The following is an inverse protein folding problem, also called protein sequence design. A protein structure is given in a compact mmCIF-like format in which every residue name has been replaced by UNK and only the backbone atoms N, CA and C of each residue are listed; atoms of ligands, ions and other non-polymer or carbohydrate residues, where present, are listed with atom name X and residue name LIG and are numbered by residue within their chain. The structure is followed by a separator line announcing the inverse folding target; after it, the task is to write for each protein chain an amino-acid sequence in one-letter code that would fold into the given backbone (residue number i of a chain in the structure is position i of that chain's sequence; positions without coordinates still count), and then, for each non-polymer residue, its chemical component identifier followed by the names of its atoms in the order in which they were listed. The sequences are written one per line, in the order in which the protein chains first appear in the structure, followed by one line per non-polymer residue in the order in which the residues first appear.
data_IF_376359061370
#
_entry.id   IF_376359061370
#
_cell.length_a   1.000
_cell.length_b   1.000
_cell.length_c   1.000
_cell.angle_alpha   90.00
_cell.angle_beta   90.00
_cell.angle_gamma   90.00
#
_symmetry.space_group_name_H-M   'P 1'
#
loop_
_entity.id
_entity.type
_entity.pdbx_description
1 polymer ?
#
# COMPACT_ATOMS: atom_id res chain seq x y z
N UNK A 1 -15.49 20.00 31.98
CA UNK A 1 -16.26 20.42 31.05
C UNK A 1 -15.85 21.60 30.63
N UNK A 2 -14.57 21.72 29.70
CA UNK A 2 -14.78 23.23 29.53
C UNK A 2 -15.83 23.81 28.29
N UNK A 3 -15.91 24.97 28.39
CA UNK A 3 -17.55 25.57 27.41
C UNK A 3 -17.24 25.33 25.89
N UNK A 4 -18.21 24.70 25.08
CA UNK A 4 -17.77 24.94 23.36
C UNK A 4 -18.47 26.30 23.21
N UNK A 5 -17.23 26.66 22.00
CA UNK A 5 -17.35 28.17 21.98
C UNK A 5 -18.94 28.23 20.70
N UNK A 6 -19.63 28.98 21.27
CA UNK A 6 -21.09 29.36 20.07
C UNK A 6 -20.89 29.07 18.92
N UNK A 7 -19.36 29.26 18.26
CA UNK A 7 -19.37 29.58 16.56
C UNK A 7 -19.46 27.99 15.82
N UNK A 8 -19.93 27.44 16.28
CA UNK A 8 -19.36 25.81 15.93
C UNK A 8 -20.75 25.57 15.60
N UNK A 9 -20.48 24.60 14.17
CA UNK A 9 -21.84 24.54 13.57
C UNK A 9 -22.59 23.25 13.89
N UNK A 10 -24.12 22.87 13.93
CA UNK A 10 -24.88 22.30 14.73
C UNK A 10 -23.99 20.49 14.72
N UNK A 11 -24.47 20.85 13.12
CA UNK A 11 -23.41 19.41 13.22
C UNK A 11 -22.49 18.64 13.42
N UNK A 12 -21.38 19.32 13.78
CA UNK A 12 -20.35 19.05 14.05
C UNK A 12 -20.61 18.76 15.79
N UNK A 13 -21.42 19.81 16.51
CA UNK A 13 -21.43 19.57 17.85
C UNK A 13 -22.35 18.34 18.20
N UNK A 14 -23.32 17.80 17.45
CA UNK A 14 -23.81 16.52 17.29
C UNK A 14 -23.22 15.31 16.94
N UNK A 15 -21.93 15.74 16.13
CA UNK A 15 -21.10 14.19 15.81
C UNK A 15 -20.59 13.87 17.06
N UNK A 16 -19.65 14.97 17.59
CA UNK A 16 -19.03 15.15 18.94
C UNK A 16 -19.73 14.56 19.99
N UNK A 17 -20.97 15.03 20.16
CA UNK A 17 -21.85 13.83 21.23
C UNK A 17 -22.05 12.94 20.82
N UNK A 18 -22.42 12.44 19.85
CA UNK A 18 -23.05 10.94 19.30
C UNK A 18 -21.78 10.09 19.45
N UNK A 19 -20.34 10.79 19.30
CA UNK A 19 -18.73 9.94 19.56
C UNK A 19 -18.74 9.96 20.74
N UNK A 20 -18.87 10.84 21.54
CA UNK A 20 -19.11 10.44 23.07
C UNK A 20 -19.84 9.55 23.51
N UNK A 21 -21.22 10.05 23.00
CA UNK A 21 -21.96 8.75 23.62
C UNK A 21 -21.80 6.86 23.40
N UNK A 22 -21.08 6.88 22.15
CA UNK A 22 -20.59 5.65 21.48
C UNK A 22 -19.41 5.20 22.49
N UNK A 23 -18.72 6.03 22.59
CA UNK A 23 -17.70 5.71 23.65
C UNK A 23 -17.76 5.44 24.99
N UNK A 24 -18.58 6.18 25.94
CA UNK A 24 -19.24 5.56 27.11
C UNK A 24 -19.88 4.18 26.87
N UNK A 25 -20.86 3.90 25.46
CA UNK A 25 -20.77 2.29 25.38
C UNK A 25 -20.19 1.09 25.26
N UNK A 26 -19.35 1.84 24.30
CA UNK A 26 -18.17 0.52 24.31
C UNK A 26 -17.31 0.37 25.20
N UNK A 27 -17.05 1.21 25.88
CA UNK A 27 -15.99 1.11 27.07
C UNK A 27 -16.72 0.52 28.43
N UNK A 28 -18.16 0.72 28.56
CA UNK A 28 -18.64 0.72 29.93
C UNK A 28 -19.54 -0.87 29.67
N UNK A 29 -20.08 -1.01 28.40
CA UNK A 29 -20.88 -2.26 28.21
C UNK A 29 -20.29 -3.00 27.13
N UNK A 30 -19.70 -2.73 25.64
CA UNK A 30 -18.88 -3.54 24.90
C UNK A 30 -18.15 -4.28 25.73
N UNK A 31 -17.06 -3.64 25.67
CA UNK A 31 -15.81 -4.43 26.08
C UNK A 31 -15.60 -5.34 27.09
N UNK A 32 -16.38 -4.77 29.00
CA UNK A 32 -16.39 -6.02 29.99
C UNK A 32 -17.26 -6.72 29.76
N UNK A 33 -18.44 -6.59 28.19
CA UNK A 33 -19.19 -8.09 27.99
C UNK A 33 -18.08 -9.12 27.39
N UNK A 34 -17.91 -8.09 26.30
CA UNK A 34 -16.52 -9.38 25.52
C UNK A 34 -15.12 -10.17 26.53
N UNK A 35 -14.98 -9.29 27.89
CA UNK A 35 -13.73 -9.33 28.59
C UNK A 35 -14.61 -10.83 29.51
N UNK A 36 -15.95 -10.97 30.17
CA UNK A 36 -16.82 -11.59 30.67
C UNK A 36 -17.47 -12.87 30.05
N UNK A 37 -17.29 -12.71 28.39
CA UNK A 37 -18.17 -13.97 27.70
C UNK A 37 -16.83 -15.50 27.74
N UNK A 38 -17.57 -16.17 28.80
CA UNK A 38 -16.85 -17.64 28.64
C UNK A 38 -17.56 -18.41 27.83
N UNK A 39 -18.38 -18.26 27.10
CA UNK A 39 -19.36 -18.73 26.09
C UNK A 39 -18.30 -19.85 25.07
N UNK A 40 -19.17 -20.56 24.08
CA UNK A 40 -18.52 -20.98 23.14
C UNK A 40 -17.91 -19.78 22.34
N UNK A 41 -17.06 -20.54 21.78
CA UNK A 41 -16.04 -19.22 20.17
C UNK A 41 -16.51 -18.87 19.57
N UNK A 42 -17.52 -18.82 18.72
CA UNK A 42 -18.36 -18.66 17.82
C UNK A 42 -18.84 -17.19 18.13
N UNK A 43 -19.62 -17.25 19.64
CA UNK A 43 -20.43 -16.38 20.13
C UNK A 43 -19.61 -15.01 20.67
N UNK A 44 -17.84 -15.46 20.94
CA UNK A 44 -16.83 -14.54 21.45
C UNK A 44 -16.64 -14.39 20.33
N UNK A 45 -16.46 -14.07 18.67
CA UNK A 45 -15.78 -14.09 18.01
C UNK A 45 -17.02 -13.38 17.23
N UNK A 46 -18.67 -13.48 17.30
CA UNK A 46 -19.48 -12.94 17.06
C UNK A 46 -19.34 -11.58 17.53
N UNK A 47 -19.25 -11.18 18.80
CA UNK A 47 -18.98 -9.50 19.79
C UNK A 47 -17.75 -9.24 19.45
N UNK A 48 -16.55 -10.11 18.80
CA UNK A 48 -15.34 -9.55 18.89
C UNK A 48 -15.64 -8.78 17.21
N UNK A 49 -16.52 -9.34 16.11
CA UNK A 49 -17.08 -8.90 15.07
C UNK A 49 -17.85 -7.61 14.96
N UNK A 50 -19.17 -7.22 15.52
CA UNK A 50 -19.53 -6.53 16.04
C UNK A 50 -19.11 -5.15 16.93
N UNK A 51 -17.70 -5.40 18.12
CA UNK A 51 -16.95 -4.29 18.53
C UNK A 51 -15.68 -3.62 17.61
N UNK A 52 -15.62 -4.53 16.40
CA UNK A 52 -15.05 -4.03 15.63
C UNK A 52 -15.49 -3.00 14.86
N UNK A 53 -16.81 -3.41 13.65
CA UNK A 53 -17.31 -2.73 13.27
C UNK A 53 -18.14 -1.25 13.83
N UNK A 54 -18.36 -1.40 15.20
CA UNK A 54 -18.40 -0.33 15.96
C UNK A 54 -17.36 0.77 15.97
N UNK A 55 -16.09 -0.02 16.21
CA UNK A 55 -14.80 0.90 16.38
C UNK A 55 -14.24 1.58 14.87
N UNK A 56 -14.50 0.59 13.99
CA UNK A 56 -14.58 1.21 12.56
C UNK A 56 -15.16 2.15 11.90
N UNK A 57 -16.74 2.49 12.77
CA UNK A 57 -17.79 3.54 12.90
C UNK A 57 -17.62 4.62 13.25
N UNK A 58 -16.77 4.30 15.09
CA UNK A 58 -16.58 5.48 15.29
C UNK A 58 -14.98 5.87 14.36
N UNK A 59 -14.08 5.26 14.13
CA UNK A 59 -12.90 5.95 13.01
C UNK A 59 -13.58 7.02 11.86
N UNK A 60 -14.51 5.99 11.45
CA UNK A 60 -15.61 6.92 9.91
C UNK A 60 -15.93 8.64 10.47
N UNK A 61 -16.57 8.20 11.34
CA UNK A 61 -17.04 9.58 11.94
C UNK A 61 -16.14 10.50 12.57
N UNK A 62 -14.84 10.23 13.34
CA UNK A 62 -13.74 10.99 13.58
C UNK A 62 -13.27 11.32 12.71
N UNK A 63 -13.03 10.83 10.87
CA UNK A 63 -12.63 11.03 9.84
C UNK A 63 -13.27 12.30 9.24
N UNK A 64 -14.48 12.23 9.65
CA UNK A 64 -15.91 13.16 9.10
C UNK A 64 -15.05 14.41 9.78
N UNK A 65 -15.34 14.15 11.26
CA UNK A 65 -15.02 15.49 12.15
C UNK A 65 -13.76 15.91 11.96
N UNK A 66 -12.74 15.52 11.48
CA UNK A 66 -11.65 16.02 10.84
C UNK A 66 -11.22 16.75 9.77
N UNK A 67 -12.43 16.60 8.28
CA UNK A 67 -13.02 17.14 7.35
C UNK A 67 -13.28 18.15 7.96
N UNK A 68 -14.41 18.14 8.68
CA UNK A 68 -15.69 18.95 8.81
C UNK A 68 -14.66 20.53 9.49
N UNK A 69 -13.30 19.86 10.67
CA UNK A 69 -12.35 21.16 11.64
C UNK A 69 -11.45 21.44 10.28
N UNK A 70 -11.02 20.77 9.04
CA UNK A 70 -10.32 21.45 7.84
C UNK A 70 -11.25 23.07 7.10
N UNK A 71 -12.68 22.64 7.06
CA UNK A 71 -13.74 23.68 6.62
C UNK A 71 -13.60 24.72 7.13
N UNK A 72 -13.65 24.82 8.48
CA UNK A 72 -14.29 25.81 9.37
C UNK A 72 -13.08 27.51 9.46
N UNK A 73 -13.98 28.05 9.11
CA UNK A 73 -13.22 29.45 8.80
C UNK A 73 -12.58 30.47 9.94
N UNK A 74 -12.93 29.88 11.40
CA UNK A 74 -12.22 30.65 12.37
C UNK A 74 -11.44 29.89 13.22
N UNK A 75 -10.33 30.76 12.75
CA UNK A 75 -9.02 30.05 13.79
C UNK A 75 -9.04 29.88 14.83
N UNK A 76 -9.54 30.07 15.54
CA UNK A 76 -9.63 30.16 17.20
C UNK A 76 -11.17 28.83 17.35
N UNK A 77 -11.70 28.70 16.38
CA UNK A 77 -12.70 27.58 16.87
C UNK A 77 -12.07 26.20 16.01
N UNK A 78 -11.22 26.13 15.13
CA UNK A 78 -10.48 25.25 14.24
C UNK A 78 -9.60 24.46 15.43
N UNK A 79 -8.66 25.40 16.54
CA UNK A 79 -7.97 24.92 17.35
C UNK A 79 -8.74 24.51 18.44
N UNK A 80 -9.55 25.36 18.87
CA UNK A 80 -10.36 24.03 20.12
C UNK A 80 -11.16 22.54 19.48
N UNK A 81 -11.61 22.83 18.46
CA UNK A 81 -11.88 21.58 18.18
C UNK A 81 -10.84 20.16 17.49
N UNK A 82 -9.45 20.91 16.94
CA UNK A 82 -8.55 19.95 16.42
C UNK A 82 -8.23 19.45 17.95
N UNK A 83 -8.42 20.29 18.98
CA UNK A 83 -7.91 19.48 20.07
C UNK A 83 -8.69 18.25 20.97
N UNK A 84 -10.22 18.70 20.68
CA UNK A 84 -11.69 17.43 20.95
C UNK A 84 -11.03 16.49 19.61
N UNK A 85 -10.32 16.48 18.77
CA UNK A 85 -10.39 15.48 17.29
C UNK A 85 -9.14 14.61 18.50
N UNK A 86 -8.33 15.29 18.56
CA UNK A 86 -7.00 14.93 19.16
C UNK A 86 -7.34 13.86 20.16
N UNK A 87 -8.00 14.66 21.03
CA UNK A 87 -8.45 13.51 22.41
C UNK A 87 -9.19 12.22 21.94
N UNK A 88 -10.40 12.18 21.12
CA UNK A 88 -11.05 11.54 20.52
C UNK A 88 -9.93 10.41 19.71
N UNK A 89 -8.93 10.67 19.07
CA UNK A 89 -8.49 9.87 18.31
C UNK A 89 -7.49 9.63 19.61
N UNK A 90 -6.90 10.02 20.45
CA UNK A 90 -6.69 9.03 21.53
C UNK A 90 -7.33 8.41 22.51
N UNK A 91 -8.91 8.17 22.65
CA UNK A 91 -9.55 7.63 23.15
C UNK A 91 -10.06 6.34 21.98
N UNK A 92 -10.00 6.31 20.54
CA UNK A 92 -9.43 5.72 19.99
C UNK A 92 -8.28 4.37 19.94
N UNK A 93 -7.28 4.84 20.24
CA UNK A 93 -6.32 4.37 19.86
C UNK A 93 -6.07 3.25 21.63
N UNK A 94 -6.91 3.97 22.61
CA UNK A 94 -6.93 2.91 23.84
C UNK A 94 -8.27 2.08 24.11
N UNK A 95 -9.13 2.65 23.09
CA UNK A 95 -10.43 1.55 22.96
C UNK A 95 -9.93 0.37 22.25
N UNK A 96 -9.10 0.27 20.88
CA UNK A 96 -8.44 -0.64 19.98
C UNK A 96 -7.45 -1.66 21.45
N UNK A 97 -6.55 -1.00 22.32
CA UNK A 97 -5.93 -1.93 23.02
C UNK A 97 -6.96 -2.13 23.91
N UNK A 98 -7.25 -2.20 24.75
CA UNK A 98 -8.94 -2.71 25.69
C UNK A 98 -9.30 -3.63 24.95
N UNK A 99 -10.34 -3.43 23.46
CA UNK A 99 -10.66 -4.13 23.02
C UNK A 99 -9.73 -5.80 22.76
N UNK A 100 -8.21 -5.43 22.53
CA UNK A 100 -7.42 -6.56 22.22
C UNK A 100 -7.10 -7.25 24.07
N UNK A 101 -7.30 -6.22 24.33
CA UNK A 101 -6.80 -7.02 26.01
C UNK A 101 -8.39 -7.80 26.43
N UNK A 102 -9.25 -7.53 26.24
CA UNK A 102 -10.48 -8.04 26.24
C UNK A 102 -10.96 -9.62 25.55
N UNK A 103 -10.32 -9.44 24.00
CA UNK A 103 -10.44 -10.44 23.08
C UNK A 103 -9.51 -11.58 23.80
N UNK A 104 -7.93 -10.95 23.99
CA UNK A 104 -6.95 -12.36 24.10
C UNK A 104 -7.52 -12.34 25.79
N UNK A 105 -7.98 -11.86 26.93
CA UNK A 105 -8.40 -12.37 27.63
C UNK A 105 -9.80 -13.55 28.16
N UNK A 106 -10.67 -13.20 27.31
CA UNK A 106 -11.63 -14.12 27.08
C UNK A 106 -11.49 -15.41 26.36
N UNK A 107 -10.49 -15.22 25.35
CA UNK A 107 -9.93 -16.12 24.39
C UNK A 107 -9.17 -17.17 25.77
N UNK A 108 -8.05 -17.01 26.38
CA UNK A 108 -7.47 -17.14 27.56
C UNK A 108 -8.59 -18.06 28.22
N UNK A 109 -9.35 -17.36 28.94
CA UNK A 109 -10.83 -18.20 29.85
C UNK A 109 -11.17 -19.09 29.56
N UNK A 110 -11.54 -19.09 28.00
CA UNK A 110 -12.50 -20.40 27.72
C UNK A 110 -11.13 -21.58 27.06
N UNK A 111 -10.60 -20.91 26.56
CA UNK A 111 -8.86 -22.18 26.81
C UNK A 111 -8.96 -22.91 27.84
N UNK A 112 -8.54 -22.22 28.72
CA UNK A 112 -8.69 -22.68 30.28
C UNK A 112 -9.94 -23.45 30.52
N UNK A 113 -11.13 -23.24 30.36
CA UNK A 113 -12.39 -23.98 30.63
C UNK A 113 -12.70 -25.08 29.69
N UNK A 114 -11.86 -24.75 28.92
CA UNK A 114 -11.93 -26.12 27.74
C UNK A 114 -10.35 -27.22 28.04
N UNK A 115 -9.83 -27.01 28.44
CA UNK A 115 -8.38 -27.51 29.13
C UNK A 115 -8.84 -28.70 30.52
N UNK A 116 -9.70 -27.66 31.55
CA UNK A 116 -10.09 -28.51 32.48
C UNK A 116 -11.34 -28.91 32.27
N UNK A 117 -12.16 -29.55 31.54
CA UNK A 117 -13.05 -29.92 31.22
C UNK A 117 -12.65 -31.36 30.44
N UNK A 118 -11.37 -31.28 29.40
CA UNK A 118 -10.82 -32.35 29.01
C UNK A 118 -9.98 -33.29 30.12
N UNK A 119 -9.71 -32.65 31.31
CA UNK A 119 -9.09 -33.31 32.24
C UNK A 119 -10.30 -34.00 33.03
N UNK A 120 -11.26 -33.18 33.21
CA UNK A 120 -12.36 -33.97 34.24
C UNK A 120 -12.74 -35.14 33.26
N UNK A 121 -13.06 -34.68 31.63
CA UNK A 121 -13.75 -36.34 31.30
C UNK A 121 -12.73 -37.44 30.97
N UNK A 122 -11.41 -37.02 30.87
CA UNK A 122 -10.26 -37.84 31.09
C UNK A 122 -10.08 -38.84 32.72
N UNK A 123 -10.69 -38.05 33.18
CA UNK A 123 -9.94 -38.51 34.80
C UNK A 123 -11.68 -39.72 34.86
N UNK A 124 -12.66 -39.10 34.16
CA UNK A 124 -14.07 -39.96 34.56
C UNK A 124 -13.98 -41.37 33.44
N UNK A 125 -13.15 -41.24 32.43
CA UNK A 125 -13.08 -42.55 31.56
C UNK A 125 -12.17 -43.91 32.23
N UNK A 126 -10.74 -43.12 33.17
CA UNK A 126 -10.10 -43.90 33.58
C UNK A 126 -10.64 -44.35 34.51
N UNK A 127 -11.65 -43.96 35.74
CA UNK A 127 -12.61 -44.52 36.69
C UNK A 127 -13.33 -45.55 35.81
N UNK A 128 -13.95 -45.77 34.83
CA UNK A 128 -14.75 -46.37 33.94
C UNK A 128 -14.60 -47.42 33.46
N UNK A 129 -13.20 -47.31 32.72
CA UNK A 129 -12.47 -48.64 32.09
C UNK A 129 -12.25 -49.62 33.27
N UNK A 130 -11.47 -49.25 34.67
CA UNK A 130 -10.87 -49.73 35.83
C UNK A 130 -12.18 -50.66 36.42
N UNK A 131 -13.06 -50.65 36.01
CA UNK A 131 -14.35 -51.17 36.65
C UNK A 131 -14.75 -52.27 35.43
N UNK A 132 -14.67 -52.36 34.42
CA UNK A 132 -14.96 -53.37 33.67
C UNK A 132 -14.57 -54.28 33.18
N UNK A 133 -12.77 -54.34 33.21
CA UNK A 133 -12.12 -54.69 33.16
C UNK A 133 -12.05 -56.51 34.42
N UNK A 134 -12.64 -56.47 35.09
CA UNK A 134 -12.80 -57.36 36.20
C UNK A 134 -14.06 -58.39 36.20
N UNK A 135 -14.74 -58.05 35.75
CA UNK A 135 -16.06 -59.21 35.97
C UNK A 135 -15.59 -59.93 34.61
N UNK A 136 -15.30 -60.33 33.97
CA UNK A 136 -15.82 -61.14 32.73
C UNK A 136 -14.44 -62.37 32.08
N UNK A 137 -13.70 -62.91 33.39
CA UNK A 137 -12.36 -63.33 32.61
C UNK A 137 -12.66 -64.81 32.58
N UNK A 138 -13.37 -65.58 33.60
CA UNK A 138 -13.45 -67.01 33.86
C UNK A 138 -14.18 -68.55 33.85
N UNK A 139 -14.98 -68.55 33.01
CA UNK A 139 -15.86 -69.18 32.41
C UNK A 139 -16.35 -70.00 30.75
N UNK A 140 -16.71 -68.76 30.02
CA UNK A 140 -17.08 -68.63 28.75
C UNK A 140 -15.83 -69.26 27.51
N UNK A 141 -15.01 -69.42 28.26
CA UNK A 141 -13.21 -68.98 27.20
C UNK A 141 -13.19 -70.03 26.05
N UNK A 142 -13.87 -70.97 26.13
CA UNK A 142 -13.85 -72.24 24.87
C UNK A 142 -14.70 -72.67 23.72
N UNK A 143 -16.41 -71.81 24.24
CA UNK A 143 -17.19 -71.85 23.54
C UNK A 143 -17.07 -70.33 23.27
N UNK A 144 -16.54 -69.39 23.84
CA UNK A 144 -16.48 -68.31 23.35
C UNK A 144 -15.13 -67.91 21.87
N UNK A 145 -14.48 -68.99 22.30
CA UNK A 145 -12.95 -69.43 21.57
C UNK A 145 -13.68 -69.23 19.99
N UNK A 146 -14.72 -70.21 19.53
CA UNK A 146 -15.26 -70.17 18.06
C UNK A 146 -16.24 -69.20 17.85
N UNK A 147 -16.91 -68.47 18.77
CA UNK A 147 -17.99 -67.33 18.35
C UNK A 147 -16.64 -66.26 18.41
N UNK A 148 -16.24 -65.80 18.75
CA UNK A 148 -14.84 -64.83 19.18
C UNK A 148 -14.24 -64.84 17.86
N UNK A 149 -13.87 -66.11 16.98
CA UNK A 149 -12.65 -66.22 15.80
C UNK A 149 -14.39 -65.69 15.05
N UNK A 150 -15.54 -65.91 14.91
CA UNK A 150 -16.26 -65.60 14.17
C UNK A 150 -17.11 -64.04 13.91
N UNK A 151 -16.78 -63.52 15.35
CA UNK A 151 -16.88 -62.17 15.66
C UNK A 151 -15.53 -61.34 15.25
N UNK A 152 -14.37 -61.95 15.56
CA UNK A 152 -13.58 -60.82 14.91
C UNK A 152 -13.23 -60.99 13.54
N UNK A 153 -14.09 -62.23 13.05
CA UNK A 153 -14.08 -61.70 11.50
C UNK A 153 -14.93 -60.76 10.80
N UNK A 154 -16.04 -60.57 11.40
CA UNK A 154 -17.16 -59.52 11.38
C UNK A 154 -16.78 -58.17 11.90
N UNK A 155 -16.27 -57.91 13.12
CA UNK A 155 -15.12 -57.52 13.50
C UNK A 155 -14.59 -56.72 12.45
N UNK A 156 -13.86 -57.53 12.05
CA UNK A 156 -12.95 -56.96 10.97
C UNK A 156 -13.10 -56.92 9.88
N UNK A 157 -14.47 -56.87 9.35
CA UNK A 157 -14.90 -56.67 7.90
C UNK A 157 -15.65 -55.32 8.55
N UNK A 158 -16.45 -55.12 9.60
CA UNK A 158 -16.52 -53.83 9.91
C UNK A 158 -15.67 -52.58 9.98
N UNK A 159 -14.67 -53.04 10.66
CA UNK A 159 -13.24 -52.45 10.57
C UNK A 159 -12.91 -52.16 9.23
N UNK A 160 -12.91 -52.83 8.14
CA UNK A 160 -12.07 -52.94 6.71
C UNK A 160 -13.24 -51.85 6.21
N UNK A 161 -14.57 -51.76 6.61
CA UNK A 161 -15.84 -51.32 6.11
C UNK A 161 -15.59 -49.50 6.50
N UNK A 162 -15.04 -49.77 7.77
CA UNK A 162 -14.90 -48.13 8.40
C UNK A 162 -13.52 -47.98 8.09
N UNK A 163 -13.07 -48.47 8.02
CA UNK A 163 -11.54 -48.23 7.91
C UNK A 163 -11.53 -47.35 6.04
N UNK A 164 -12.46 -48.22 5.09
CA UNK A 164 -12.55 -47.60 3.86
C UNK A 164 -13.44 -46.04 3.69
N UNK A 165 -14.35 -46.12 4.67
CA UNK A 165 -15.43 -44.82 4.66
C UNK A 165 -14.42 -43.84 4.78
N UNK A 166 -13.73 -44.22 6.51
CA UNK A 166 -12.27 -43.21 6.55
C UNK A 166 -11.22 -43.02 5.76
N UNK A 167 -10.85 -43.65 4.95
CA UNK A 167 -10.15 -43.39 3.43
C UNK A 167 -10.60 -42.50 2.90
N UNK A 168 -11.56 -43.05 2.01
CA UNK A 168 -12.59 -42.08 1.53
C UNK A 168 -12.41 -40.23 1.93
N UNK A 169 -13.42 -40.32 3.53
CA UNK A 169 -13.36 -38.88 4.01
C UNK A 169 -11.60 -38.06 3.71
N UNK A 170 -10.71 -38.61 4.69
CA UNK A 170 -9.41 -38.33 4.18
C UNK A 170 -8.86 -37.96 2.83
N UNK A 171 -9.23 -39.12 2.16
CA UNK A 171 -9.06 -38.36 0.76
C UNK A 171 -9.52 -37.22 0.53
N UNK A 172 -10.90 -36.91 0.65
CA UNK A 172 -12.10 -35.64 0.30
C UNK A 172 -11.31 -34.59 1.37
N UNK A 173 -10.77 -35.06 2.14
CA UNK A 173 -9.95 -33.35 3.16
C UNK A 173 -8.39 -33.40 2.57
N UNK A 174 -8.06 -34.29 1.43
CA UNK A 174 -7.11 -33.78 1.08
C UNK A 174 -6.99 -33.01 -0.07
N UNK A 175 -8.14 -33.42 -0.53
CA UNK A 175 -8.59 -32.85 -1.96
C UNK A 175 -9.14 -31.50 -1.80
N UNK A 176 -10.05 -31.50 -0.83
CA UNK A 176 -10.10 -30.23 -0.11
C UNK A 176 -9.28 -29.34 0.62
N UNK A 177 -7.96 -29.51 1.22
CA UNK A 177 -6.60 -29.26 1.36
C UNK A 177 -6.23 -28.48 0.10
N UNK A 178 -5.76 -29.21 -0.41
CA UNK A 178 -5.16 -29.27 -1.59
C UNK A 178 -6.00 -27.76 -2.84
N UNK A 179 -7.34 -27.97 -2.89
CA UNK A 179 -7.88 -27.11 -3.55
C UNK A 179 -7.86 -25.39 -2.49
N UNK A 180 -7.52 -26.10 -1.08
CA UNK A 180 -7.61 -24.40 -0.36
C UNK A 180 -6.46 -23.93 -0.80
N UNK A 181 -5.30 -24.59 -0.75
CA UNK A 181 -3.66 -24.19 -1.04
C UNK A 181 -3.56 -24.05 -2.39
N UNK A 182 -4.22 -23.98 -3.25
CA UNK A 182 -4.19 -23.79 -4.59
C UNK A 182 -5.25 -22.18 -4.43
N UNK A 183 -6.34 -22.38 -3.80
CA UNK A 183 -7.08 -20.61 -3.67
C UNK A 183 -6.18 -20.09 -3.16
N UNK A 184 -5.15 -20.59 -2.15
CA UNK A 184 -4.48 -19.76 -1.19
C UNK A 184 -2.98 -19.01 -2.36
N UNK A 185 -2.86 -20.07 -3.11
CA UNK A 185 -1.71 -19.41 -4.35
C UNK A 185 -2.13 -18.93 -5.49
N UNK A 186 -3.68 -18.49 -5.39
CA UNK A 186 -3.44 -17.75 -6.65
C UNK A 186 -4.24 -16.64 -5.92
N UNK A 187 -4.78 -16.15 -4.50
CA UNK A 187 -4.72 -15.11 -3.78
C UNK A 187 -3.17 -14.79 -3.83
N UNK A 188 -2.16 -15.03 -3.54
CA UNK A 188 -0.88 -14.60 -3.35
C UNK A 188 -0.38 -13.90 -4.53
N UNK A 189 -0.25 -14.94 -5.81
CA UNK A 189 -0.17 -14.43 -7.40
C UNK A 189 -1.01 -13.31 -7.54
N UNK A 190 -2.57 -12.98 -7.54
CA UNK A 190 -3.20 -11.51 -7.47
C UNK A 190 -2.15 -10.94 -6.60
N UNK A 191 -1.90 -10.63 -5.33
CA UNK A 191 -1.29 -9.64 -4.40
C UNK A 191 0.33 -9.52 -4.97
N UNK A 192 0.94 -10.77 -5.18
CA UNK A 192 2.00 -10.27 -6.02
C UNK A 192 2.02 -9.36 -7.58
N UNK A 193 0.96 -9.53 -8.04
CA UNK A 193 0.58 -8.48 -9.22
C UNK A 193 0.14 -7.17 -9.22
N UNK A 194 -0.41 -6.99 -7.88
CA UNK A 194 -1.16 -5.58 -7.67
C UNK A 194 0.43 -5.27 -6.69
N UNK A 195 1.04 -5.85 -6.13
CA UNK A 195 2.49 -5.35 -5.54
C UNK A 195 3.53 -4.65 -6.88
N UNK A 196 3.70 -5.72 -7.65
CA UNK A 196 4.32 -5.07 -8.95
C UNK A 196 3.55 -4.06 -9.56
N UNK A 197 2.37 -3.68 -9.76
CA UNK A 197 1.97 -2.83 -10.77
C UNK A 197 1.82 -1.72 -9.23
N UNK A 198 1.45 -1.62 -8.08
CA UNK A 198 2.01 -0.72 -6.90
C UNK A 198 3.44 -0.19 -7.07
N UNK A 199 4.49 -0.98 -7.74
CA UNK A 199 5.86 -0.48 -7.56
C UNK A 199 6.21 0.37 -8.92
N UNK A 200 5.43 -0.40 -10.11
CA UNK A 200 5.62 0.60 -11.77
C UNK A 200 4.86 1.81 -10.84
N UNK A 201 3.57 1.85 -10.83
CA UNK A 201 3.18 2.75 -10.32
C UNK A 201 4.38 3.92 -9.47
N UNK A 202 4.43 3.61 -8.61
CA UNK A 202 5.73 4.34 -7.83
C UNK A 202 6.84 4.93 -8.23
N UNK A 203 7.50 3.77 -9.18
CA UNK A 203 8.65 4.16 -10.50
C UNK A 203 8.55 5.33 -11.28
N UNK A 204 7.69 4.95 -11.88
CA UNK A 204 6.16 6.40 -12.55
C UNK A 204 6.45 7.78 -12.66
N UNK A 205 5.77 7.38 -11.18
CA UNK A 205 5.99 8.74 -10.19
C UNK A 205 6.92 9.53 -10.06
N UNK A 206 8.01 8.39 -9.14
CA UNK A 206 9.37 8.99 -9.05
C UNK A 206 10.44 9.24 -10.21
N UNK A 207 10.34 8.73 -11.43
CA UNK A 207 10.37 9.11 -13.13
C UNK A 207 9.64 10.33 -13.35
N UNK A 208 8.26 10.87 -13.39
CA UNK A 208 7.96 12.30 -13.26
C UNK A 208 8.52 13.22 -12.68
N UNK A 209 8.53 12.98 -11.57
CA UNK A 209 9.11 14.19 -10.70
C UNK A 209 10.89 14.17 -11.06
N UNK A 210 11.20 13.03 -11.20
CA UNK A 210 12.88 13.49 -11.31
C UNK A 210 12.76 14.16 -13.15
N UNK A 211 11.99 14.22 -14.00
CA UNK A 211 12.03 14.41 -15.11
C UNK A 211 11.32 16.18 -15.14
N UNK A 212 10.75 16.45 -14.08
CA UNK A 212 9.99 17.71 -13.73
C UNK A 212 10.61 18.04 -13.53
N UNK A 213 11.74 18.19 -12.19
CA UNK A 213 13.15 18.60 -11.68
C UNK A 213 14.03 18.65 -12.69
N UNK A 214 14.42 18.36 -13.41
CA UNK A 214 15.17 18.19 -14.52
C UNK A 214 14.75 18.40 -15.71
N UNK A 215 13.43 19.55 -15.87
CA UNK A 215 12.84 20.64 -17.20
C UNK A 215 12.95 21.91 -16.01
N UNK A 216 13.13 21.88 -14.89
CA UNK A 216 12.81 23.19 -14.06
C UNK A 216 14.34 23.47 -14.35
N UNK A 217 15.82 22.48 -13.93
CA UNK A 217 16.88 22.97 -13.90
C UNK A 217 17.56 23.41 -15.43
N UNK A 218 16.95 22.18 -16.44
CA UNK A 218 17.23 23.29 -17.83
C UNK A 218 16.99 24.40 -18.15
N UNK A 219 15.44 24.64 -17.52
CA UNK A 219 15.06 26.50 -17.72
C UNK A 219 15.82 27.21 -16.99
N UNK A 220 16.44 27.12 -15.99
CA UNK A 220 17.16 27.85 -15.01
C UNK A 220 18.49 27.95 -15.92
N UNK A 221 19.40 26.67 -16.10
CA UNK A 221 20.44 26.40 -16.69
C UNK A 221 20.54 27.57 -18.40
N UNK A 222 19.27 27.65 -18.94
CA UNK A 222 19.17 28.34 -20.21
C UNK A 222 18.97 29.72 -19.38
N UNK A 223 18.34 30.11 -18.63
CA UNK A 223 17.82 31.66 -18.03
C UNK A 223 19.75 31.87 -17.82
N UNK A 224 20.47 31.29 -16.72
CA UNK A 224 21.76 31.66 -16.70
C UNK A 224 22.40 32.09 -17.85
N UNK A 225 22.61 31.23 -18.61
CA UNK A 225 23.36 31.33 -19.90
C UNK A 225 23.07 32.34 -20.36
N UNK A 226 21.60 32.70 -20.87
CA UNK A 226 21.23 34.23 -21.42
C UNK A 226 21.88 35.35 -20.50
N UNK A 227 21.57 35.33 -19.37
CA UNK A 227 22.08 36.26 -18.61
C UNK A 227 23.72 36.60 -18.47
N UNK A 228 23.93 35.68 -18.04
CA UNK A 228 25.66 35.75 -18.75
C UNK A 228 25.85 36.27 -20.12
N UNK A 229 25.28 35.90 -21.23
CA UNK A 229 25.52 36.41 -22.16
C UNK A 229 25.15 37.76 -22.35
N UNK A 230 24.01 38.30 -21.84
CA UNK A 230 23.92 39.70 -21.46
C UNK A 230 24.66 40.64 -20.65
N UNK A 231 25.23 40.03 -19.66
CA UNK A 231 26.48 40.54 -18.77
C UNK A 231 27.84 40.54 -19.79
N UNK A 232 28.28 39.86 -20.36
CA UNK A 232 29.16 39.64 -21.89
C UNK A 232 29.00 40.62 -22.50
N UNK A 233 28.06 40.54 -23.59
CA UNK A 233 27.51 41.54 -24.78
C UNK A 233 27.23 42.75 -23.84
N UNK A 234 26.97 43.35 -22.70
CA UNK A 234 26.43 44.73 -22.23
C UNK A 234 27.95 45.27 -21.58
N UNK A 235 28.25 44.27 -20.49
CA UNK A 235 29.32 44.81 -19.58
C UNK A 235 30.56 44.47 -20.53
N UNK A 236 31.05 43.55 -21.60
CA UNK A 236 32.43 43.62 -22.39
C UNK A 236 32.48 44.64 -23.06
N UNK A 237 31.44 44.43 -24.11
CA UNK A 237 31.60 45.35 -25.47
C UNK A 237 31.14 47.34 -24.84
N UNK A 238 30.24 47.26 -23.97
CA UNK A 238 30.22 48.57 -23.57
C UNK A 238 31.19 48.95 -22.43
N UNK A 239 31.74 47.91 -21.43
CA UNK A 239 32.92 47.84 -20.39
C UNK A 239 34.59 48.08 -21.61
N UNK A 240 34.26 47.65 -22.24
CA UNK A 240 35.43 47.92 -23.31
C UNK A 240 35.58 49.03 -24.25
N UNK A 241 34.51 49.53 -24.25
CA UNK A 241 34.17 50.82 -24.89
C UNK A 241 34.61 52.46 -23.85
N UNK A 242 33.53 51.74 -23.00
CA UNK A 242 34.28 52.69 -21.94
C UNK A 242 35.68 52.52 -21.32
N UNK A 243 36.60 51.56 -21.30
CA UNK A 243 37.76 51.51 -20.93
C UNK A 243 38.76 51.76 -21.53
N UNK A 244 37.88 51.52 -22.83
CA UNK A 244 38.84 52.23 -24.45
C UNK A 244 38.74 53.94 -23.96
N UNK A 245 37.62 54.08 -23.64
CA UNK A 245 37.66 55.88 -23.81
C UNK A 245 38.39 56.31 -22.71
N UNK A 246 38.32 55.14 -21.65
CA UNK A 246 38.97 55.80 -20.45
C UNK A 246 40.71 55.65 -20.48
N UNK A 247 40.97 54.84 -21.69
CA UNK A 247 42.70 54.86 -21.30
C UNK A 247 42.94 55.79 -22.88
N UNK A 248 41.74 56.68 -23.36
CA UNK A 248 41.87 57.60 -24.35
C UNK A 248 41.74 58.84 -23.36
N UNK A 249 41.56 58.94 -22.77
CA UNK A 249 41.34 59.91 -21.41
C UNK A 249 42.08 60.36 -20.40
N UNK A 250 42.47 59.20 -19.99
CA UNK A 250 43.88 58.92 -19.20
C UNK A 250 45.25 59.45 -20.07
N UNK A 251 45.30 60.92 -19.51
CA UNK A 251 46.82 61.30 -19.96
C UNK A 251 48.08 60.18 -20.16
N UNK A 252 48.88 60.34 -20.65
CA UNK A 252 49.91 59.30 -20.99
C UNK A 252 50.94 59.31 -19.64
N UNK A 253 50.45 59.42 -18.84
CA UNK A 253 51.92 59.34 -17.57
C UNK A 253 52.60 58.64 -17.86
N UNK A 254 52.79 57.43 -18.55
CA UNK A 254 54.13 57.19 -19.54
C UNK A 254 55.04 58.05 -19.35
N UNK A 255 54.94 59.12 -19.79
CA UNK A 255 56.12 59.79 -20.02
C UNK A 255 57.07 60.65 -19.00
N UNK A 256 56.72 60.02 -17.40
CA UNK A 256 57.20 60.50 -15.99
C UNK A 256 58.31 59.02 -15.98
N UNK A 257 57.86 58.12 -16.58
CA UNK A 257 59.13 56.80 -16.28
C UNK A 257 59.89 56.80 -17.67
N UNK A 258 59.80 57.50 -18.69
CA UNK A 258 60.64 57.70 -19.54
C UNK A 258 61.60 58.84 -19.63
N UNK A 259 60.86 59.79 -18.84
CA UNK A 259 61.87 61.24 -18.19
C UNK A 259 62.62 60.23 -17.19
N UNK A 260 61.91 59.55 -16.10
CA UNK A 260 63.11 59.14 -15.32
C UNK A 260 64.05 58.18 -15.70
N UNK A 261 63.65 57.11 -16.85
CA UNK A 261 64.44 56.33 -17.65
C UNK A 261 65.59 57.45 -18.43
N UNK A 262 65.55 58.43 -18.99
CA UNK A 262 66.26 58.95 -19.47
C UNK A 262 67.35 60.44 -18.42
N UNK A 263 66.82 60.01 -17.27
CA UNK A 263 67.41 61.44 -16.33
C UNK A 263 68.87 60.53 -16.09
N UNK A 264 68.31 59.03 -15.68
CA UNK A 264 69.74 58.01 -15.46
C UNK A 264 70.24 57.87 -16.99
N UNK A 265 71.05 58.81 -17.51
CA UNK A 265 71.91 58.63 -18.67
C UNK A 265 73.35 57.87 -18.50
N UNK A 266 73.44 56.73 -19.41
CA UNK A 266 74.02 56.15 -20.12
C UNK A 266 73.58 56.08 -21.22
N UNK A 267 73.89 56.29 -22.54
CA UNK A 267 74.51 55.98 -23.34
C UNK A 267 73.81 54.93 -24.26
N UNK A 268 73.41 55.19 -25.74
CA UNK A 268 73.04 54.13 -26.56
C UNK A 268 73.65 53.47 -27.25
N UNK A 269 73.44 51.97 -27.16
CA UNK A 269 73.99 51.75 -28.71
C UNK A 269 72.78 50.04 -28.23
N UNK A 270 71.40 50.29 -29.17
CA UNK A 270 72.02 49.21 -30.93
C UNK A 270 71.72 47.62 -30.55
N UNK A 271 70.67 47.30 -31.78
CA UNK A 271 70.45 45.93 -31.87
C UNK A 271 68.84 45.82 -31.08
N UNK A 272 68.18 45.39 -30.88
CA UNK A 272 67.72 44.71 -32.53
C UNK A 272 66.38 44.74 -32.52
N UNK A 273 66.18 45.58 -33.75
CA UNK A 273 65.88 45.17 -35.17
C UNK A 273 64.60 44.15 -34.92
N UNK A 274 63.30 44.61 -34.89
CA UNK A 274 62.33 43.56 -35.86
C UNK A 274 61.21 44.57 -35.68
N UNK A 275 60.47 45.32 -36.57
CA UNK A 275 59.75 45.44 -37.58
C UNK A 275 57.96 44.71 -36.97
N UNK A 276 57.73 46.09 -37.23
CA UNK A 276 56.49 45.47 -37.28
C UNK A 276 55.66 44.65 -38.88
N UNK A 277 54.93 43.64 -37.73
CA UNK A 277 53.54 43.73 -38.65
C UNK A 277 53.08 42.14 -37.93
N UNK A 278 51.77 42.05 -37.90
CA UNK A 278 50.54 41.15 -37.74
C UNK A 278 51.22 39.80 -36.87
N UNK A 279 49.90 39.77 -36.06
CA UNK A 279 48.76 38.53 -36.01
C UNK A 279 49.42 37.61 -34.18
N UNK A 280 49.16 38.24 -33.05
CA UNK A 280 48.07 37.83 -31.96
C UNK A 280 49.73 36.48 -31.30
N UNK A 281 49.48 36.94 -29.82
CA UNK A 281 50.02 35.96 -28.72
C UNK A 281 49.12 36.11 -27.94
N UNK A 282 49.22 36.15 -26.51
CA UNK A 282 48.80 34.68 -25.95
C UNK A 282 47.33 34.61 -24.79
N UNK A 283 47.01 33.99 -24.82
CA UNK A 283 46.37 32.18 -24.27
C UNK A 283 45.08 32.00 -24.83
N UNK A 284 44.62 31.10 -24.94
CA UNK A 284 44.74 29.62 -25.18
C UNK A 284 44.35 29.46 -26.33
N UNK A 285 44.48 28.85 -28.16
CA UNK A 285 43.58 28.18 -28.94
C UNK A 285 44.43 27.89 -30.00
N UNK A 286 45.19 26.13 -29.25
CA UNK A 286 44.88 24.84 -30.20
C UNK A 286 45.92 25.08 -31.82
N UNK A 287 46.89 24.47 -31.67
CA UNK A 287 46.49 23.51 -33.49
C UNK A 287 48.28 22.74 -32.85
N UNK A 288 48.40 21.46 -33.39
CA UNK A 288 47.65 20.43 -34.27
C UNK A 288 47.92 19.13 -33.81
N UNK A 289 47.32 18.08 -34.58
CA UNK A 289 47.84 16.65 -34.94
C UNK A 289 46.72 15.75 -33.76
N UNK A 290 46.05 15.47 -33.76
CA UNK A 290 44.93 14.13 -34.82
C UNK A 290 43.57 14.80 -34.86
N UNK A 291 43.49 15.06 -36.11
CA UNK A 291 42.09 14.41 -36.69
C UNK A 291 40.30 14.90 -36.32
N UNK A 292 40.11 15.67 -37.26
CA UNK A 292 38.82 15.50 -37.25
C UNK A 292 38.01 14.43 -37.18
N UNK A 293 36.80 14.35 -36.83
CA UNK A 293 35.50 14.85 -37.53
C UNK A 293 34.21 14.92 -36.88
N UNK A 294 33.10 16.20 -36.41
CA UNK A 294 32.33 16.68 -37.05
C UNK A 294 30.84 15.34 -36.39
N UNK A 295 29.98 16.31 -36.09
CA UNK A 295 28.38 16.45 -36.61
C UNK A 295 27.74 15.73 -35.83
N UNK A 296 26.37 16.08 -35.33
CA UNK A 296 25.28 15.52 -34.53
C UNK A 296 24.43 14.50 -34.84
N UNK A 297 23.50 13.86 -33.62
CA UNK A 297 22.03 13.76 -33.54
C UNK A 297 22.03 12.53 -33.96
N UNK A 298 21.00 12.15 -32.97
CA UNK A 298 19.90 10.56 -33.11
C UNK A 298 20.73 9.44 -32.48
N UNK A 299 19.45 9.36 -31.89
CA UNK A 299 20.13 7.33 -31.35
C UNK A 299 20.55 6.20 -31.83
N UNK A 300 21.10 5.60 -31.79
CA UNK A 300 20.21 4.48 -31.73
C UNK A 300 20.67 2.99 -32.96
N UNK A 301 21.61 2.37 -33.15
CA UNK A 301 21.38 0.74 -33.57
C UNK A 301 23.05 0.34 -33.25
N UNK A 302 22.89 -0.59 -32.73
CA UNK A 302 23.39 -2.66 -32.91
C UNK A 302 24.29 -2.67 -34.05
N UNK A 303 25.20 -3.66 -34.45
CA UNK A 303 25.20 -5.05 -33.78
C UNK A 303 26.58 -5.03 -33.73
N UNK A 304 27.65 -6.27 -33.33
CA UNK A 304 27.20 -7.88 -33.15
C UNK A 304 28.31 -8.48 -32.92
N UNK A 305 28.25 -9.82 -32.44
CA UNK A 305 28.77 -10.97 -33.33
C UNK A 305 29.03 -11.96 -32.33
N UNK A 306 28.01 -13.21 -32.17
CA UNK A 306 27.78 -14.56 -32.56
C UNK A 306 28.29 -15.55 -32.17
N UNK A 307 27.38 -16.58 -31.45
CA UNK A 307 27.70 -18.20 -32.39
C UNK A 307 26.09 -18.96 -32.14
N UNK A 308 25.15 -19.34 -32.63
CA UNK A 308 24.44 -20.59 -32.54
C UNK A 308 23.47 -20.27 -33.15
N UNK A 309 23.02 -20.60 -34.31
CA UNK A 309 21.96 -21.52 -34.96
C UNK A 309 20.73 -22.28 -34.13
N UNK A 310 19.25 -21.94 -34.53
CA UNK A 310 18.94 -23.12 -35.62
C UNK A 310 17.60 -22.61 -35.67
N UNK A 311 16.81 -22.03 -37.21
CA UNK A 311 15.79 -21.80 -37.85
C UNK A 311 14.69 -21.32 -37.11
N UNK A 312 13.73 -21.30 -38.03
CA UNK A 312 12.34 -20.80 -38.70
C UNK A 312 10.90 -20.11 -38.20
N UNK A 313 10.63 -19.32 -39.39
CA UNK A 313 9.42 -18.97 -39.81
C UNK A 313 8.44 -18.05 -39.61
N UNK A 314 8.30 -17.25 -40.48
CA UNK A 314 7.35 -16.32 -40.68
C UNK A 314 5.91 -16.79 -40.88
N UNK A 315 4.70 -16.14 -41.25
CA UNK A 315 4.57 -14.91 -40.54
C UNK A 315 3.21 -14.43 -40.17
N UNK A 316 2.97 -12.68 -39.79
CA UNK A 316 1.25 -11.95 -40.36
C UNK A 316 0.46 -12.26 -40.07
N UNK A 317 -0.48 -11.58 -39.06
CA UNK A 317 -1.47 -10.92 -39.63
C UNK A 317 -2.47 -10.15 -38.02
N UNK A 318 -2.73 -8.92 -38.43
CA UNK A 318 -3.63 -8.40 -37.75
C UNK A 318 -5.18 -8.67 -38.12
N UNK A 319 -6.16 -9.09 -36.90
CA UNK A 319 -7.74 -8.46 -36.96
C UNK A 319 -8.61 -9.23 -35.90
N UNK A 320 -8.62 -8.41 -34.94
CA UNK A 320 -10.19 -8.47 -34.79
C UNK A 320 -10.96 -9.84 -34.64
N UNK A 321 -11.39 -10.01 -33.36
CA UNK A 321 -13.10 -10.64 -33.19
C UNK A 321 -13.10 -11.11 -31.81
N UNK A 322 -14.22 -10.29 -31.28
CA UNK A 322 -15.02 -11.01 -30.29
C UNK A 322 -15.43 -12.22 -30.54
N UNK A 323 -15.06 -13.53 -29.67
CA UNK A 323 -16.10 -14.50 -29.97
C UNK A 323 -16.70 -15.02 -28.70
N UNK A 324 -17.91 -14.74 -28.39
CA UNK A 324 -18.39 -15.81 -26.73
C UNK A 324 -19.75 -16.22 -27.48
N UNK A 325 -20.04 -17.39 -27.59
CA UNK A 325 -21.30 -18.23 -28.10
C UNK A 325 -21.11 -19.55 -27.08
N UNK A 326 -22.05 -20.26 -26.10
CA UNK A 326 -22.68 -21.09 -26.83
C UNK A 326 -24.28 -21.15 -26.61
N UNK A 327 -24.78 -21.01 -28.21
CA UNK A 327 -26.33 -21.71 -28.20
C UNK A 327 -26.81 -22.57 -27.20
N UNK A 328 -27.86 -22.24 -26.77
CA UNK A 328 -29.22 -22.82 -27.31
C UNK A 328 -29.48 -24.23 -27.24
N UNK A 329 -31.09 -24.97 -27.23
CA UNK A 329 -31.88 -23.94 -27.56
C UNK A 329 -33.58 -24.56 -26.76
N UNK A 330 -34.12 -23.94 -27.14
CA UNK A 330 -35.58 -24.22 -27.65
C UNK A 330 -36.81 -24.14 -26.51
N UNK A 331 -37.88 -23.40 -25.82
CA UNK A 331 -38.54 -22.82 -27.27
C UNK A 331 -40.54 -22.39 -26.54
N UNK A 332 -40.75 -21.72 -26.89
CA UNK A 332 -42.46 -21.85 -27.06
C UNK A 332 -42.74 -20.06 -26.16
N UNK A 333 -42.86 -19.20 -27.36
CA UNK A 333 -43.56 -17.84 -27.60
C UNK A 333 -45.36 -18.57 -26.81
N UNK A 334 -45.44 -17.24 -26.25
CA UNK A 334 -46.47 -16.26 -26.71
C UNK A 334 -46.86 -15.21 -25.85
N UNK A 335 -47.24 -14.14 -26.73
CA UNK A 335 -48.00 -12.98 -26.27
C UNK A 335 -49.51 -13.14 -25.83
N UNK A 336 -49.73 -12.55 -24.94
CA UNK A 336 -51.53 -11.95 -24.85
C UNK A 336 -51.97 -11.57 -24.06
N UNK A 337 -51.75 -9.91 -23.43
CA UNK A 337 -53.01 -9.46 -22.84
C UNK A 337 -53.53 -9.13 -21.12
N UNK A 338 -53.66 -8.44 -20.36
CA UNK A 338 -54.51 -8.33 -19.57
C UNK A 338 -54.95 -8.80 -18.37
N UNK A 339 -55.45 -7.55 -17.67
CA UNK A 339 -56.45 -7.83 -16.29
C UNK A 339 -55.73 -8.20 -14.94
N UNK A 340 -55.49 -7.82 -13.47
CA UNK A 340 -56.87 -7.01 -13.19
C UNK A 340 -57.65 -7.59 -12.02
N UNK A 341 -57.43 -7.66 -10.77
CA UNK A 341 -58.17 -8.18 -10.08
C UNK A 341 -57.03 -8.59 -8.62
N UNK A 342 -56.40 -7.26 -7.77
CA UNK A 342 -57.61 -6.88 -6.00
C UNK A 342 -57.61 -8.17 -5.20
N UNK A 343 -56.94 -7.48 -4.22
CA UNK A 343 -57.48 -8.05 -3.33
C UNK A 343 -56.21 -9.28 -2.12
N UNK A 344 -56.15 -8.13 -0.83
CA UNK A 344 -56.35 -9.41 0.48
C UNK A 344 -55.11 -10.25 0.71
N UNK A 345 -54.65 -9.93 1.90
CA UNK A 345 -54.51 -8.98 3.27
C UNK A 345 -54.62 -9.51 4.18
N UNK A 346 -53.23 -9.50 5.17
CA UNK A 346 -52.71 -9.89 6.56
C UNK A 346 -51.79 -8.57 7.10
N UNK A 347 -51.96 -8.50 8.25
CA UNK A 347 -52.70 -8.08 9.70
C UNK A 347 -51.80 -7.40 10.57
N UNK A 348 -52.31 -6.11 10.95
CA UNK A 348 -51.69 -5.45 11.32
C UNK A 348 -52.63 -5.85 13.18
N UNK A 349 -51.22 -6.20 14.30
CA UNK A 349 -51.91 -6.32 15.39
C UNK A 349 -51.43 -4.36 16.16
N UNK A 350 -52.42 -4.66 16.75
CA UNK A 350 -51.96 -3.55 18.87
C UNK A 350 -52.73 -4.24 19.31
N UNK A 351 -51.91 -4.41 20.79
CA UNK A 351 -52.38 -4.39 21.87
C UNK A 351 -53.51 -3.29 21.94
N UNK A 352 -54.40 -3.50 22.94
CA UNK A 352 -54.76 -3.23 24.44
C UNK A 352 -55.94 -3.71 25.20
N UNK A 353 -55.78 -3.22 26.42
CA UNK A 353 -56.33 -3.93 27.50
C UNK A 353 -58.12 -3.65 27.33
N UNK A 354 -59.05 -4.54 28.16
CA UNK A 354 -60.06 -4.12 29.20
C UNK A 354 -60.61 -5.38 29.41
#
# INVERSE_FOLDING_TARGET
MPPLPSALDEETKNLIASLERRHKDLADFQIPRLRNCTGPLTLQQQYAAELRDDLDMFARQLETLDVAVEDQRTERARRELRQVVDELQAVLTRLRKDMRAAVLASKRAIDAQQSSRREELLRSSVVKEKQTLNEKVTEDAVMKATNDVTEALQRTLGLMQGELERSVLSTQLLESSTANLKSTSTTHDVLDSLMTTSKHLITALEKSDWMDRMLIFAGLAFFVIVVLFIIKQRLVDRGLRVALFWTRFVPDFSGDEALLAAEKGEVPASLSLAASSVVSATVLTVVATASTVLLASSASSLEGEVLGSITSGVPTETVTSVHLDPSLPEGAYTTTSSSGAERTGSGTVPHDEL
#
